data_IF_980280833101
#
_entry.id   IF_980280833101
#
_cell.length_a   1.000
_cell.length_b   1.000
_cell.length_c   1.000
_cell.angle_alpha   90.00
_cell.angle_beta   90.00
_cell.angle_gamma   90.00
#
_symmetry.space_group_name_H-M   'P 1'
#
loop_
_entity.id
_entity.type
_entity.pdbx_description
1 polymer ?
#
# COMPACT_ATOMS: atom_id res chain seq x y z
N UNK A 1 6.74 -18.49 2.14
CA UNK A 1 5.30 -17.78 2.92
C UNK A 1 3.70 -19.05 2.66
N UNK A 2 4.29 -20.01 1.35
CA UNK A 2 3.21 -20.88 0.66
C UNK A 2 2.40 -19.91 0.02
N UNK A 3 3.02 -18.66 -0.52
CA UNK A 3 1.86 -18.20 -1.39
C UNK A 3 1.84 -18.40 -2.99
N UNK A 4 2.95 -18.84 -3.17
CA UNK A 4 2.61 -19.54 -4.20
C UNK A 4 4.05 -20.75 -4.33
N UNK A 5 3.50 -21.83 -5.41
CA UNK A 5 4.11 -23.11 -5.53
C UNK A 5 5.54 -22.45 -6.20
N UNK A 6 5.49 -22.00 -7.24
CA UNK A 6 7.15 -21.55 -7.82
C UNK A 6 7.17 -20.50 -7.25
N UNK A 7 8.64 -19.59 -6.77
CA UNK A 7 9.72 -18.95 -6.54
C UNK A 7 8.65 -17.64 -7.21
N UNK A 8 8.30 -16.63 -6.47
CA UNK A 8 8.04 -15.39 -6.78
C UNK A 8 8.50 -14.19 -5.62
N UNK A 9 8.23 -13.25 -6.56
CA UNK A 9 9.28 -11.78 -5.64
C UNK A 9 8.15 -10.33 -5.95
N UNK A 10 7.79 -9.75 -5.44
CA UNK A 10 7.23 -8.52 -5.45
C UNK A 10 8.16 -7.62 -5.26
N UNK A 11 7.89 -6.50 -6.42
CA UNK A 11 8.57 -5.08 -6.32
C UNK A 11 7.34 -4.20 -5.56
N UNK A 12 7.92 -3.23 -4.98
CA UNK A 12 7.09 -1.99 -4.79
C UNK A 12 8.16 -0.38 -5.33
N UNK A 13 7.62 -0.12 -6.03
CA UNK A 13 8.00 1.01 -6.53
C UNK A 13 7.98 2.24 -5.86
N UNK A 14 9.14 3.39 -5.56
CA UNK A 14 8.48 4.45 -4.62
C UNK A 14 7.08 5.61 -4.80
N UNK A 15 6.60 6.06 -4.43
CA UNK A 15 5.87 7.31 -4.85
C UNK A 15 6.00 7.97 -5.94
N UNK A 16 7.02 8.85 -5.90
CA UNK A 16 7.62 9.58 -6.73
C UNK A 16 7.96 9.28 -8.17
N UNK A 17 8.59 7.81 -8.17
CA UNK A 17 8.76 7.18 -9.61
C UNK A 17 7.14 7.05 -10.10
N UNK A 18 5.91 6.23 -9.36
CA UNK A 18 5.40 5.66 -9.53
C UNK A 18 4.08 6.92 -10.05
N UNK A 19 4.43 8.31 -9.22
CA UNK A 19 3.86 9.45 -10.06
C UNK A 19 4.27 10.08 -11.66
N UNK A 20 5.46 9.85 -11.37
CA UNK A 20 6.03 10.33 -12.89
C UNK A 20 5.71 9.05 -14.18
N UNK A 21 5.47 8.10 -13.75
CA UNK A 21 5.35 7.06 -14.43
C UNK A 21 3.50 6.15 -14.34
N UNK A 22 2.74 7.44 -14.13
CA UNK A 22 1.29 6.65 -13.94
C UNK A 22 0.80 6.32 -14.79
N UNK A 23 0.76 7.08 -15.87
CA UNK A 23 0.16 7.10 -17.50
C UNK A 23 1.20 6.12 -18.56
N UNK A 24 2.29 6.36 -18.51
CA UNK A 24 3.17 5.08 -18.73
C UNK A 24 2.43 3.45 -19.37
N UNK A 25 2.91 3.16 -20.37
CA UNK A 25 2.33 1.86 -20.83
C UNK A 25 2.53 0.81 -19.86
N UNK A 26 2.24 -0.09 -19.62
CA UNK A 26 2.25 -1.43 -18.30
C UNK A 26 3.23 -2.11 -19.15
N UNK A 27 3.33 -2.85 -20.44
CA UNK A 27 4.57 -3.15 -20.77
C UNK A 27 5.94 -2.89 -20.56
N UNK A 28 5.63 -1.71 -21.00
CA UNK A 28 7.01 -0.92 -20.85
C UNK A 28 7.75 -0.73 -19.05
N UNK A 29 6.75 -0.19 -18.34
CA UNK A 29 6.62 -0.19 -17.28
C UNK A 29 7.24 -1.13 -16.76
N UNK A 30 6.64 -2.90 -17.12
CA UNK A 30 7.42 -3.99 -16.25
C UNK A 30 8.59 -4.04 -16.84
N UNK A 31 8.75 -3.18 -17.91
CA UNK A 31 10.28 -3.85 -18.54
C UNK A 31 11.80 -3.02 -17.47
N UNK A 32 10.78 -1.76 -16.92
CA UNK A 32 11.88 -1.00 -16.57
C UNK A 32 11.97 -1.78 -15.07
N UNK A 33 10.85 -2.00 -14.65
CA UNK A 33 11.21 -2.89 -13.47
C UNK A 33 11.43 -3.92 -13.08
N UNK A 34 11.59 -4.60 -14.04
CA UNK A 34 12.61 -5.84 -14.80
C UNK A 34 14.12 -5.69 -14.74
N UNK A 35 14.35 -4.56 -15.46
CA UNK A 35 15.70 -3.68 -15.21
C UNK A 35 16.29 -3.39 -14.02
N UNK A 36 15.05 -2.84 -13.08
CA UNK A 36 15.92 -2.11 -11.90
C UNK A 36 15.63 -3.66 -10.77
N UNK A 37 15.34 -3.97 -11.30
CA UNK A 37 15.18 -5.46 -9.97
C UNK A 37 16.17 -6.41 -10.62
N UNK A 38 17.17 -6.15 -11.10
CA UNK A 38 17.78 -7.52 -11.66
C UNK A 38 19.17 -7.58 -10.65
N UNK A 39 19.23 -6.95 -10.12
CA UNK A 39 20.55 -6.82 -9.26
C UNK A 39 19.93 -8.19 -7.88
N UNK A 40 18.93 -7.98 -7.25
CA UNK A 40 18.08 -8.81 -6.73
C UNK A 40 17.74 -10.25 -7.57
N UNK A 41 17.68 -10.18 -8.84
CA UNK A 41 16.66 -11.57 -9.44
C UNK A 41 17.85 -11.85 -10.07
N UNK A 42 19.25 -11.55 -10.34
CA UNK A 42 20.52 -12.36 -11.07
C UNK A 42 19.50 -12.54 -12.32
N UNK A 43 20.18 -14.09 -12.94
CA UNK A 43 20.15 -14.79 -14.12
C UNK A 43 18.92 -15.42 -13.88
N UNK A 44 17.84 -15.45 -13.15
CA UNK A 44 16.90 -16.00 -12.97
C UNK A 44 15.89 -15.79 -14.17
N UNK A 45 15.29 -16.28 -14.28
CA UNK A 45 14.36 -16.17 -15.83
C UNK A 45 12.69 -15.51 -15.24
N UNK A 46 12.13 -14.60 -15.44
CA UNK A 46 10.61 -13.98 -15.61
C UNK A 46 9.86 -15.05 -16.28
N UNK A 47 8.84 -16.04 -15.82
CA UNK A 47 8.03 -16.73 -16.56
C UNK A 47 6.77 -15.86 -16.70
N UNK A 48 6.32 -15.20 -15.87
CA UNK A 48 4.87 -14.43 -15.54
C UNK A 48 5.07 -13.49 -14.56
N UNK A 49 4.50 -12.24 -15.14
CA UNK A 49 4.39 -10.98 -13.91
C UNK A 49 2.83 -10.50 -13.79
N UNK A 50 2.91 -9.42 -12.97
CA UNK A 50 1.54 -8.52 -12.86
C UNK A 50 1.64 -7.40 -12.33
N UNK A 51 1.23 -6.59 -12.67
CA UNK A 51 1.58 -5.01 -12.73
C UNK A 51 0.26 -4.34 -11.81
N UNK A 52 -0.07 -4.21 -10.77
CA UNK A 52 -1.10 -3.23 -10.40
C UNK A 52 -0.27 -2.04 -9.94
N UNK A 53 -0.84 -0.97 -10.40
CA UNK A 53 -1.23 0.11 -10.11
C UNK A 53 -2.17 1.05 -9.03
N UNK A 54 -1.70 1.25 -7.64
CA UNK A 54 -2.76 1.76 -6.59
C UNK A 54 -2.58 2.78 -6.41
N UNK A 55 -3.73 3.80 -6.75
CA UNK A 55 -3.62 5.49 -6.84
C UNK A 55 -3.60 5.88 -5.21
N UNK A 56 -4.59 5.05 -4.67
CA UNK A 56 -4.54 5.24 -2.89
C UNK A 56 -3.56 4.70 -2.13
N UNK A 57 -2.11 4.52 -2.27
CA UNK A 57 -1.36 3.61 -2.03
C UNK A 57 -1.17 3.64 -0.34
N UNK A 58 -0.80 5.21 -0.29
CA UNK A 58 -0.23 6.11 0.74
C UNK A 58 -1.03 7.17 1.06
N UNK A 59 -1.47 7.28 2.37
CA UNK A 59 -1.86 8.47 2.63
C UNK A 59 -0.59 9.56 2.46
N UNK A 60 -1.07 11.12 2.41
CA UNK A 60 -0.07 12.13 1.82
C UNK A 60 -0.18 12.81 3.29
N UNK A 61 -1.02 12.98 4.23
CA UNK A 61 -1.15 13.30 5.37
C UNK A 61 -1.87 12.83 5.79
N UNK A 62 -1.80 12.56 7.08
CA UNK A 62 -1.90 11.53 8.59
C UNK A 62 -2.97 12.56 9.63
N UNK A 63 -4.34 12.32 9.59
CA UNK A 63 -4.83 12.75 11.04
C UNK A 63 -4.11 12.94 12.09
N UNK A 64 -3.80 13.24 13.22
CA UNK A 64 -3.26 13.05 14.31
C UNK A 64 -4.04 12.50 15.05
N UNK A 65 -5.54 11.82 15.49
CA UNK A 65 -5.81 11.20 16.90
C UNK A 65 -6.38 10.37 15.73
N UNK A 66 -6.10 9.06 16.27
CA UNK A 66 -6.32 7.61 16.00
C UNK A 66 -7.38 6.78 15.08
N UNK A 67 -9.03 7.83 15.38
CA UNK A 67 -9.77 8.03 14.78
C UNK A 67 -10.70 9.44 14.74
N UNK A 68 -11.72 9.57 14.08
CA UNK A 68 -12.22 10.96 13.60
C UNK A 68 -13.73 10.44 14.00
N UNK A 69 -14.58 11.02 14.62
CA UNK A 69 -16.26 10.80 14.85
C UNK A 69 -17.03 12.41 14.57
N UNK A 70 -17.80 12.35 14.23
CA UNK A 70 -19.11 13.21 14.44
C UNK A 70 -19.46 13.94 15.25
N UNK A 71 -19.99 15.11 15.23
CA UNK A 71 -20.58 15.59 17.14
C UNK A 71 -21.58 14.43 17.64
N UNK A 72 -22.40 13.87 17.21
CA UNK A 72 -23.15 13.17 17.24
C UNK A 72 -23.01 12.02 17.35
N UNK A 73 -21.86 11.52 17.27
CA UNK A 73 -21.18 9.92 16.95
C UNK A 73 -21.77 8.78 16.27
N UNK A 74 -22.52 9.40 15.31
CA UNK A 74 -23.40 8.46 14.40
C UNK A 74 -22.50 7.94 13.24
N UNK A 75 -21.31 8.98 12.66
CA UNK A 75 -20.18 8.33 12.00
C UNK A 75 -18.65 8.27 12.58
N UNK A 76 -18.05 7.25 12.19
CA UNK A 76 -16.73 7.33 12.26
C UNK A 76 -15.66 6.99 11.46
N UNK A 77 -14.77 7.42 11.29
CA UNK A 77 -14.01 7.31 10.51
C UNK A 77 -12.31 6.51 10.85
N UNK A 78 -11.81 5.77 10.46
CA UNK A 78 -10.57 4.97 11.18
C UNK A 78 -9.81 4.54 9.97
N UNK A 79 -8.60 4.31 9.95
CA UNK A 79 -7.83 3.70 8.73
C UNK A 79 -6.61 3.56 9.26
N UNK A 80 -5.61 3.47 7.87
CA UNK A 80 -3.76 4.36 7.97
C UNK A 80 -3.82 5.47 7.67
N UNK A 81 -4.71 6.54 7.41
CA UNK A 81 -4.35 7.65 7.69
C UNK A 81 -4.37 8.71 8.96
N UNK A 82 -5.08 7.68 10.09
CA UNK A 82 -4.96 8.26 11.51
C UNK A 82 -3.72 7.45 12.17
N UNK A 83 -3.26 8.41 12.61
CA UNK A 83 -2.30 8.77 14.03
C UNK A 83 -1.23 7.67 13.08
N UNK A 84 -1.06 6.91 11.93
CA UNK A 84 -0.06 6.30 11.31
C UNK A 84 -0.26 5.39 10.06
N UNK A 85 0.64 5.61 8.85
CA UNK A 85 0.30 4.62 7.51
C UNK A 85 0.67 3.49 7.69
N UNK A 86 0.79 3.03 8.50
CA UNK A 86 1.38 1.32 8.75
C UNK A 86 0.61 0.18 9.39
N UNK A 87 0.12 -0.89 9.26
CA UNK A 87 -0.37 -1.96 9.59
C UNK A 87 -1.08 -1.96 10.62
N UNK A 88 0.11 -1.63 11.89
CA UNK A 88 -0.30 -1.43 12.94
C UNK A 88 -1.20 -0.46 13.38
N UNK A 89 -0.56 1.15 12.54
CA UNK A 89 -1.54 2.20 12.57
C UNK A 89 -2.73 2.01 12.26
N UNK A 90 -3.15 1.23 11.57
CA UNK A 90 -4.77 0.89 11.09
C UNK A 90 -5.66 0.53 11.97
N UNK A 91 -4.38 -0.61 12.14
CA UNK A 91 -5.14 -1.78 13.51
C UNK A 91 -5.77 -1.09 14.52
N UNK A 92 -4.66 0.02 15.42
CA UNK A 92 -5.01 0.68 16.53
C UNK A 92 -6.04 1.62 16.70
N UNK A 93 -5.98 2.40 15.17
CA UNK A 93 -6.98 3.15 14.51
C UNK A 93 -8.70 2.27 14.66
N UNK A 94 -8.87 1.39 14.09
CA UNK A 94 -9.71 0.17 14.49
C UNK A 94 -10.02 0.16 15.73
N UNK A 95 -9.15 -0.21 16.34
CA UNK A 95 -9.52 -0.25 17.98
C UNK A 95 -10.19 0.87 18.78
N UNK A 96 -9.43 2.25 18.35
CA UNK A 96 -10.02 3.05 19.08
C UNK A 96 -11.28 3.87 18.48
N UNK A 97 -12.01 3.25 17.00
CA UNK A 97 -12.76 3.22 17.05
C UNK A 97 -13.88 2.40 17.12
N UNK A 98 -13.45 1.35 17.72
CA UNK A 98 -14.71 0.43 18.54
C UNK A 98 -14.75 0.67 19.70
N UNK A 99 -13.81 1.17 20.48
CA UNK A 99 -13.73 1.87 22.00
C UNK A 99 -15.03 3.20 22.10
N UNK A 100 -14.54 4.04 20.42
CA UNK A 100 -15.45 5.18 20.96
C UNK A 100 -16.89 4.71 20.65
N UNK A 101 -17.13 3.63 20.19
CA UNK A 101 -18.64 2.96 19.70
C UNK A 101 -19.15 2.32 20.79
N UNK A 102 -18.72 2.10 21.77
CA UNK A 102 -19.12 0.93 23.08
C UNK A 102 -19.09 2.12 23.83
N UNK A 103 -18.08 2.96 24.28
CA UNK A 103 -18.50 4.26 24.91
C UNK A 103 -19.62 4.85 25.22
#
# INVERSE_FOLDING_TARGET
KGVSLEPAVTFHANPTWSEAHWDDDNDELVKQLAVAAHPWLGDATIVEHSLKKWRLATPRSIWPDPCWTTADGKVIMAGDAFAGPKVEGAHNSGLAAAHTLLA
#
